data_IF_234159073126
#
_entry.id   IF_234159073126
#
_cell.length_a   1.000
_cell.length_b   1.000
_cell.length_c   1.000
_cell.angle_alpha   90.00
_cell.angle_beta   90.00
_cell.angle_gamma   90.00
#
_symmetry.space_group_name_H-M   'P 1'
#
loop_
_entity.id
_entity.type
_entity.pdbx_description
1 polymer ?
#
# COMPACT_ATOMS: atom_id res chain seq x y z
N UNK A 1 -9.91 -1.17 29.45
CA UNK A 1 -8.86 -0.46 28.87
C UNK A 1 -7.21 -1.93 29.33
N UNK A 2 -7.57 -2.81 28.65
CA UNK A 2 -6.57 -3.69 28.86
C UNK A 2 -4.83 -3.24 28.47
N UNK A 3 -4.41 -3.35 29.28
CA UNK A 3 -2.96 -2.51 28.92
C UNK A 3 -1.86 -3.79 28.33
N UNK A 4 -1.92 -4.87 28.51
CA UNK A 4 -1.26 -6.32 27.87
C UNK A 4 -2.08 -6.76 27.15
N UNK A 5 -1.78 -6.75 25.67
CA UNK A 5 -2.49 -7.58 24.66
C UNK A 5 -1.95 -9.14 24.36
N UNK A 6 -2.67 -10.16 24.71
CA UNK A 6 -2.12 -11.35 24.62
C UNK A 6 -1.72 -11.86 23.10
N UNK A 7 -1.33 -12.78 23.25
CA UNK A 7 -0.59 -13.49 21.49
C UNK A 7 -1.48 -13.36 20.82
N UNK A 8 -2.42 -13.71 21.15
CA UNK A 8 -4.20 -13.94 20.30
C UNK A 8 -4.22 -12.72 19.96
N UNK A 9 -4.67 -11.62 20.39
CA UNK A 9 -5.21 -9.84 20.44
C UNK A 9 -3.67 -9.52 19.44
N UNK A 10 -2.69 -10.17 19.21
CA UNK A 10 -1.18 -9.70 18.28
C UNK A 10 -1.83 -9.91 16.71
N UNK A 11 -2.29 -11.52 17.20
CA UNK A 11 -2.44 -11.90 15.49
C UNK A 11 -3.56 -11.57 15.20
N UNK A 12 -4.39 -11.36 15.76
CA UNK A 12 -5.75 -10.58 15.24
C UNK A 12 -5.80 -9.21 14.86
N UNK A 13 -4.98 -8.42 15.33
CA UNK A 13 -4.99 -6.85 15.35
C UNK A 13 -3.66 -6.70 14.01
N UNK A 14 -3.09 -8.05 14.00
CA UNK A 14 -1.51 -7.69 13.01
C UNK A 14 -2.29 -7.25 11.74
N UNK A 15 -3.18 -7.93 10.96
CA UNK A 15 -3.59 -6.93 9.67
C UNK A 15 -3.87 -5.55 10.15
N UNK A 16 -4.69 -5.17 11.07
CA UNK A 16 -5.04 -3.63 11.16
C UNK A 16 -3.20 -3.24 11.68
N UNK A 17 -3.09 -3.60 12.46
CA UNK A 17 -1.77 -3.29 12.33
C UNK A 17 -0.71 -2.80 10.92
N UNK A 18 -0.55 -3.65 9.98
CA UNK A 18 0.17 -3.40 9.12
C UNK A 18 -0.82 -2.33 8.11
N UNK A 19 -1.76 -2.49 7.90
CA UNK A 19 -2.50 -1.13 7.75
C UNK A 19 -2.85 0.16 8.59
N UNK A 20 -2.04 0.00 8.93
CA UNK A 20 -2.35 1.43 10.25
C UNK A 20 -3.69 1.97 10.53
N UNK A 21 -4.01 0.77 11.18
CA UNK A 21 -5.43 1.27 11.56
C UNK A 21 -5.73 1.41 12.94
N UNK A 22 -4.61 1.02 13.88
CA UNK A 22 -4.37 1.19 15.30
C UNK A 22 -4.47 2.55 15.76
N UNK A 23 -5.38 2.49 17.14
CA UNK A 23 -4.87 3.73 17.88
C UNK A 23 -2.93 4.21 18.24
N UNK A 24 -2.67 5.45 18.80
CA UNK A 24 -1.38 5.02 18.96
C UNK A 24 -0.91 4.45 20.31
N UNK A 25 -1.76 4.45 21.34
CA UNK A 25 -1.51 3.65 22.22
C UNK A 25 -1.51 2.37 21.70
N UNK A 26 -2.06 1.50 21.24
CA UNK A 26 -2.40 0.24 20.70
C UNK A 26 -1.14 0.31 20.36
N UNK A 27 -0.60 0.69 19.42
CA UNK A 27 0.94 0.67 18.77
C UNK A 27 2.28 0.66 19.49
N UNK A 28 2.03 1.24 20.59
CA UNK A 28 3.28 1.41 21.97
C UNK A 28 3.04 -0.64 22.34
N UNK A 29 1.66 -0.48 22.81
CA UNK A 29 1.66 -1.63 23.53
C UNK A 29 1.81 -2.90 22.71
N UNK A 30 1.72 -3.19 21.69
CA UNK A 30 1.94 -4.01 20.02
C UNK A 30 3.45 -3.36 20.36
N UNK A 31 4.10 -2.68 20.57
CA UNK A 31 5.42 -3.17 20.11
C UNK A 31 6.28 -3.50 21.50
N UNK A 32 5.54 -3.25 22.38
CA UNK A 32 6.34 -3.76 23.92
C UNK A 32 5.95 -5.20 24.26
N UNK A 33 4.75 -5.74 23.39
CA UNK A 33 4.40 -7.55 22.87
C UNK A 33 5.68 -8.00 22.69
N UNK A 34 5.80 -7.39 21.16
CA UNK A 34 6.67 -8.18 20.23
C UNK A 34 8.30 -8.03 20.38
N UNK A 35 8.66 -6.81 21.71
CA UNK A 35 10.23 -7.13 22.80
C UNK A 35 10.05 -7.95 23.38
N UNK A 36 8.92 -8.72 23.56
CA UNK A 36 8.75 -9.69 24.67
C UNK A 36 8.95 -11.39 24.56
N UNK A 37 8.07 -10.92 23.48
CA UNK A 37 7.62 -12.44 22.73
C UNK A 37 8.20 -12.77 21.37
N UNK A 38 9.29 -13.60 21.19
CA UNK A 38 9.88 -13.64 19.90
C UNK A 38 8.90 -14.49 18.90
N UNK A 39 7.97 -15.00 19.23
CA UNK A 39 6.81 -15.87 18.98
C UNK A 39 6.13 -14.99 17.79
N UNK A 40 5.52 -13.42 18.25
CA UNK A 40 4.68 -12.75 18.02
C UNK A 40 6.02 -11.80 16.95
N UNK A 41 6.95 -11.67 17.44
CA UNK A 41 8.00 -10.55 16.38
C UNK A 41 8.04 -11.44 15.18
N UNK A 42 8.27 -12.65 15.14
CA UNK A 42 8.41 -13.89 13.89
C UNK A 42 7.61 -13.63 13.07
N UNK A 43 6.28 -14.11 14.17
CA UNK A 43 4.83 -14.05 13.18
C UNK A 43 4.60 -12.75 12.17
N UNK A 44 4.88 -11.63 12.84
CA UNK A 44 4.12 -10.23 12.50
C UNK A 44 5.67 -9.71 11.42
N UNK A 45 6.93 -10.35 11.22
CA UNK A 45 8.09 -10.59 9.88
C UNK A 45 7.60 -10.92 9.23
N UNK A 46 6.90 -12.43 8.93
CA UNK A 46 6.66 -13.08 7.95
C UNK A 46 5.21 -12.41 7.32
N UNK A 47 4.28 -11.91 8.18
CA UNK A 47 3.42 -11.33 7.85
C UNK A 47 3.45 -9.57 6.99
N UNK A 48 4.82 -9.35 7.51
CA UNK A 48 5.32 -7.99 6.90
C UNK A 48 5.92 -8.12 5.38
N UNK A 49 6.67 -8.99 5.43
CA UNK A 49 6.94 -9.66 4.59
C UNK A 49 6.32 -9.53 3.28
N UNK A 50 5.39 -10.50 3.65
CA UNK A 50 3.93 -10.71 2.54
C UNK A 50 3.27 -9.65 2.05
N UNK A 51 2.83 -8.63 2.80
CA UNK A 51 2.25 -7.35 2.69
C UNK A 51 3.26 -6.35 2.06
N UNK A 52 4.95 -6.40 2.29
CA UNK A 52 5.62 -6.04 1.78
C UNK A 52 5.85 -6.33 -0.48
N UNK A 53 5.49 -7.69 -0.09
CA UNK A 53 5.67 -7.70 -1.67
C UNK A 53 4.35 -7.54 -2.21
N UNK A 54 3.54 -7.83 -2.20
CA UNK A 54 1.93 -7.48 -2.52
C UNK A 54 2.29 -5.94 -2.86
N UNK A 55 2.58 -4.90 -1.73
CA UNK A 55 2.53 -3.88 -2.01
C UNK A 55 3.56 -3.44 -2.90
N UNK A 56 4.45 -3.98 -3.33
CA UNK A 56 5.42 -3.39 -4.30
C UNK A 56 5.06 -4.37 -5.99
N UNK A 57 4.28 -5.11 -5.88
CA UNK A 57 3.43 -5.82 -7.37
C UNK A 57 2.53 -5.04 -7.02
N UNK A 58 2.05 -4.06 -6.71
CA UNK A 58 0.35 -2.92 -6.08
C UNK A 58 0.86 -1.37 -6.69
N UNK A 59 2.08 -1.75 -6.37
CA UNK A 59 2.69 -0.37 -6.48
C UNK A 59 3.40 -0.08 -8.45
N UNK A 60 3.97 -0.96 -8.64
CA UNK A 60 4.30 -1.32 -10.05
C UNK A 60 3.38 -1.70 -11.15
N UNK A 61 2.34 -2.21 -10.27
CA UNK A 61 1.23 -2.08 -11.23
C UNK A 61 0.51 -1.20 -11.72
N UNK A 62 0.04 -0.07 -10.48
CA UNK A 62 -0.10 1.44 -10.29
C UNK A 62 0.63 2.23 -11.26
N UNK A 63 1.83 2.13 -11.15
CA UNK A 63 2.62 2.89 -11.75
C UNK A 63 2.83 2.76 -13.31
N UNK A 64 2.98 1.89 -14.09
CA UNK A 64 2.16 0.58 -15.22
C UNK A 64 0.72 1.51 -15.63
N UNK A 65 -0.16 1.18 -14.92
CA UNK A 65 -0.93 1.78 -15.51
C UNK A 65 -1.00 3.54 -15.59
N UNK A 66 -0.59 4.23 -14.77
CA UNK A 66 -0.38 5.48 -14.89
C UNK A 66 0.58 5.73 -16.28
N UNK A 67 1.50 5.15 -16.64
CA UNK A 67 2.46 5.51 -17.85
C UNK A 67 1.43 4.98 -19.21
N UNK A 68 0.87 4.07 -19.41
CA UNK A 68 -0.42 3.85 -20.04
C UNK A 68 -1.42 4.84 -20.19
N UNK A 69 -1.99 5.18 -19.56
CA UNK A 69 -3.14 7.05 -19.25
C UNK A 69 -2.59 7.98 -19.98
N UNK A 70 -1.04 8.13 -19.44
CA UNK A 70 -0.24 9.28 -20.34
C UNK A 70 0.03 9.15 -21.14
N UNK A 71 0.48 7.48 -21.66
CA UNK A 71 0.55 7.44 -22.89
C UNK A 71 -0.85 8.09 -23.78
N UNK A 72 -1.93 7.57 -23.85
CA UNK A 72 -3.14 7.45 -24.38
C UNK A 72 -3.45 8.83 -24.62
N UNK A 73 -3.20 9.60 -23.51
CA UNK A 73 -3.49 11.36 -23.02
C UNK A 73 -2.43 12.29 -24.16
N UNK A 74 -1.19 11.81 -24.10
CA UNK A 74 -0.63 11.99 -25.16
C UNK A 74 -0.78 12.01 -26.87
N UNK A 75 -0.99 10.92 -27.32
CA UNK A 75 -1.70 10.36 -28.32
C UNK A 75 -2.79 11.38 -28.92
N UNK A 76 -4.09 11.27 -27.99
CA UNK A 76 -4.98 11.99 -27.57
C UNK A 76 -4.63 13.33 -28.35
N UNK A 77 -3.93 14.15 -28.02
CA UNK A 77 -3.48 15.74 -27.86
C UNK A 77 -3.02 15.74 -29.54
N UNK A 78 -1.71 14.63 -29.75
CA UNK A 78 -1.56 15.01 -31.22
C UNK A 78 -2.05 14.60 -32.14
N UNK A 79 -3.39 13.57 -31.99
CA UNK A 79 -4.46 13.87 -32.98
C UNK A 79 -5.13 15.02 -32.96
N UNK A 80 -5.68 15.61 -32.06
CA UNK A 80 -6.47 16.70 -32.16
C UNK A 80 -5.24 17.84 -32.58
N UNK A 81 -4.10 17.88 -32.54
CA UNK A 81 -3.24 19.17 -33.09
C UNK A 81 -3.27 18.85 -34.67
N UNK A 82 -3.04 17.68 -34.99
CA UNK A 82 -3.06 17.20 -36.25
C UNK A 82 -4.43 17.59 -36.93
N UNK A 83 -5.69 17.40 -36.47
CA UNK A 83 -6.95 17.62 -37.13
C UNK A 83 -7.23 18.95 -37.10
N UNK A 84 -6.98 19.49 -36.41
CA UNK A 84 -6.97 21.03 -36.05
C UNK A 84 -6.04 21.65 -37.29
N UNK A 85 -5.22 21.74 -37.80
CA UNK A 85 -3.94 22.36 -38.59
C UNK A 85 -4.63 21.59 -40.21
N UNK A 86 -5.49 20.63 -39.81
CA UNK A 86 -6.12 20.13 -41.36
C UNK A 86 -7.42 20.56 -41.82
N UNK A 87 -8.03 21.38 -40.55
CA UNK A 87 -9.26 22.60 -41.16
C UNK A 87 -9.05 23.78 -40.89
N UNK A 88 -7.96 24.13 -40.60
CA UNK A 88 -7.70 25.89 -40.93
C UNK A 88 -6.64 26.15 -42.07
N UNK A 89 -6.67 25.36 -43.18
CA UNK A 89 -6.19 25.39 -44.29
C UNK A 89 -7.24 25.27 -45.71
N UNK A 90 -8.31 25.89 -44.97
CA UNK A 90 -9.30 26.42 -46.22
C UNK A 90 -9.85 27.71 -46.38
#
# INVERSE_FOLDING_TARGET
MKMMPSCREITEQASDYLDQNLSPWQRAAFRMHLLMCVYCRRHVKHLGLTVATLGEIASEEKARENNDIQQIVELIKQQQAESREQRGGD
#
